data_IF_644775189083
#
_entry.id   IF_644775189083
#
_cell.length_a   1.000
_cell.length_b   1.000
_cell.length_c   1.000
_cell.angle_alpha   90.00
_cell.angle_beta   90.00
_cell.angle_gamma   90.00
#
_symmetry.space_group_name_H-M   'P 1'
#
loop_
_entity.id
_entity.type
_entity.pdbx_description
1 polymer ?
#
# COMPACT_ATOMS: atom_id res chain seq x y z
N UNK A 1 7.92 -2.61 10.07
CA UNK A 1 8.60 -2.95 9.01
C UNK A 1 6.94 -4.01 8.76
N UNK A 2 6.01 -3.61 7.81
CA UNK A 2 4.44 -4.44 7.96
C UNK A 2 4.76 -5.25 6.40
N UNK A 3 4.15 -5.71 5.94
CA UNK A 3 4.25 -6.75 4.28
C UNK A 3 4.06 -5.80 3.45
N UNK A 4 3.72 -4.96 3.36
CA UNK A 4 3.60 -3.67 2.34
C UNK A 4 5.09 -3.12 2.42
N UNK A 5 5.81 -2.82 3.49
CA UNK A 5 7.49 -2.37 3.35
C UNK A 5 8.04 -3.51 2.85
N UNK A 6 7.66 -4.73 3.34
CA UNK A 6 8.63 -5.83 2.51
C UNK A 6 8.24 -6.00 0.94
N UNK A 7 7.63 -5.41 0.38
CA UNK A 7 6.95 -5.47 -0.63
C UNK A 7 7.21 -4.02 -1.78
N UNK A 8 7.16 -3.70 -1.24
CA UNK A 8 7.57 -2.34 -1.77
C UNK A 8 9.39 -2.06 -2.00
N UNK A 9 10.31 -2.56 -0.73
CA UNK A 9 11.49 -2.77 -0.44
C UNK A 9 11.62 -4.02 -1.46
N UNK A 10 11.03 -4.84 -2.32
CA UNK A 10 11.33 -5.84 -2.98
C UNK A 10 11.86 -5.28 -4.71
N UNK A 11 11.70 -3.71 -4.55
CA UNK A 11 11.83 -3.35 -5.82
C UNK A 11 13.04 -2.21 -6.15
N UNK A 12 13.40 -1.92 -7.24
CA UNK A 12 14.24 -0.96 -7.58
C UNK A 12 14.08 0.34 -6.82
N UNK A 13 14.85 1.58 -6.23
CA UNK A 13 14.84 2.37 -5.91
C UNK A 13 13.47 3.51 -6.19
N UNK A 14 13.44 3.41 -7.70
CA UNK A 14 12.72 4.46 -8.46
C UNK A 14 10.81 3.90 -8.16
N UNK A 15 10.57 2.58 -8.34
CA UNK A 15 9.17 2.51 -7.99
C UNK A 15 9.27 2.50 -6.82
N UNK A 16 10.02 2.09 -5.57
CA UNK A 16 9.89 2.37 -4.21
C UNK A 16 9.51 3.63 -3.86
N UNK A 17 10.10 4.54 -4.20
CA UNK A 17 8.87 5.91 -4.73
C UNK A 17 8.03 6.28 -4.55
N UNK A 18 7.72 5.99 -6.22
CA UNK A 18 6.73 5.79 -6.72
C UNK A 18 5.25 5.09 -5.80
N UNK A 19 5.75 3.90 -5.63
CA UNK A 19 4.56 3.07 -4.26
C UNK A 19 4.76 3.43 -3.17
N UNK A 20 5.38 4.25 -2.52
CA UNK A 20 5.46 4.73 -0.97
C UNK A 20 4.89 6.18 -0.95
N UNK A 21 4.82 7.11 -2.79
CA UNK A 21 4.25 8.24 -3.05
C UNK A 21 2.72 7.91 -2.76
N UNK A 22 2.38 6.77 -3.61
CA UNK A 22 0.57 6.30 -3.95
C UNK A 22 0.33 5.80 -1.87
N UNK A 23 1.42 5.27 -1.28
CA UNK A 23 0.75 4.46 0.03
C UNK A 23 0.51 5.94 1.22
N UNK A 24 1.59 6.69 0.40
CA UNK A 24 1.11 7.95 1.67
C UNK A 24 0.08 8.77 1.40
N UNK A 25 -0.09 9.05 0.13
CA UNK A 25 -1.63 9.60 -0.33
C UNK A 25 -2.59 9.01 -0.01
N UNK A 26 -2.80 7.68 0.22
CA UNK A 26 -3.86 6.76 1.15
C UNK A 26 -3.95 6.84 2.42
N UNK A 27 -2.85 6.76 2.74
CA UNK A 27 -2.14 6.75 4.27
C UNK A 27 -3.05 8.60 4.74
N UNK A 28 -2.76 9.36 4.03
CA UNK A 28 -3.08 10.72 4.50
C UNK A 28 -4.72 11.20 4.73
N UNK A 29 -5.69 10.70 3.34
CA UNK A 29 -6.79 10.46 3.17
C UNK A 29 -7.77 9.57 3.64
N UNK A 30 -7.39 8.75 3.77
CA UNK A 30 -8.01 7.30 4.75
C UNK A 30 -7.35 7.03 5.83
N UNK A 31 -6.46 7.52 6.64
CA UNK A 31 -6.08 7.03 7.83
C UNK A 31 -6.57 5.66 8.59
N UNK A 32 -7.84 5.45 8.54
CA UNK A 32 -8.90 4.51 8.67
C UNK A 32 -8.65 3.32 8.00
N UNK A 33 -7.77 3.40 6.77
CA UNK A 33 -7.40 2.27 5.91
C UNK A 33 -6.89 1.05 6.32
N UNK A 34 -7.15 0.21 6.46
CA UNK A 34 -6.20 -1.39 6.85
C UNK A 34 -5.25 -1.58 5.63
N UNK A 35 -3.83 -1.77 6.22
CA UNK A 35 -2.61 -2.40 4.82
C UNK A 35 -3.05 -4.21 5.17
N UNK A 36 -2.66 -4.50 3.74
CA UNK A 36 -3.02 -5.71 3.89
C UNK A 36 -2.31 -6.11 2.38
N UNK A 37 -1.61 -7.31 2.03
CA UNK A 37 -1.34 -8.08 0.75
C UNK A 37 -2.61 -8.90 0.60
N UNK A 38 -3.23 -8.77 -0.85
CA UNK A 38 -4.08 -9.80 -0.96
C UNK A 38 -4.05 -10.03 -2.54
N UNK A 39 -3.76 -11.24 -3.16
CA UNK A 39 -3.29 -11.56 -4.15
C UNK A 39 -1.67 -11.02 -4.67
N UNK A 40 -0.67 -10.80 -4.13
CA UNK A 40 0.74 -10.29 -3.44
C UNK A 40 0.92 -8.83 -4.12
N UNK A 41 0.04 -8.10 -4.34
CA UNK A 41 -0.71 -6.84 -4.05
C UNK A 41 -0.67 -5.96 -3.12
N UNK A 42 -0.34 -5.08 -2.41
CA UNK A 42 -0.79 -3.83 -1.43
C UNK A 42 -2.10 -3.75 -1.87
N UNK A 43 -3.06 -3.91 -0.65
CA UNK A 43 -4.34 -3.73 -0.80
C UNK A 43 -4.85 -2.74 0.24
N UNK A 44 -5.88 -1.83 0.41
CA UNK A 44 -6.00 -1.27 1.35
C UNK A 44 -7.76 -1.38 1.94
N UNK A 45 -8.28 -1.51 2.40
CA UNK A 45 -9.63 -1.91 2.99
C UNK A 45 -9.77 -0.53 3.90
N UNK A 46 -10.89 0.25 3.55
CA UNK A 46 -11.62 1.26 4.47
C UNK A 46 -12.92 0.93 5.08
N UNK A 47 -13.19 0.43 6.18
CA UNK A 47 -14.83 -0.15 6.84
C UNK A 47 -15.14 -0.54 6.38
N UNK A 48 -14.31 -1.87 5.86
CA UNK A 48 -14.75 -3.25 5.50
C UNK A 48 -14.88 -3.23 3.85
N UNK A 49 -14.42 -2.18 3.20
CA UNK A 49 -14.87 -2.41 1.95
C UNK A 49 -13.45 -1.93 1.05
N UNK A 50 -13.30 -2.82 0.11
CA UNK A 50 -11.47 -2.27 -0.34
C UNK A 50 -11.47 -1.56 -1.06
N UNK A 51 -10.68 -0.62 -1.16
CA UNK A 51 -10.62 1.24 -1.11
C UNK A 51 -9.73 0.66 -2.45
N UNK A 52 -8.46 0.69 -2.80
CA UNK A 52 -7.51 0.39 -3.67
C UNK A 52 -6.50 -0.95 -3.77
N UNK A 53 -6.48 -1.68 -4.72
CA UNK A 53 -5.46 -2.33 -5.28
C UNK A 53 -4.00 -1.64 -5.87
N UNK A 54 -2.99 -1.78 -5.59
CA UNK A 54 -1.78 -1.21 -6.93
C UNK A 54 -1.09 -2.17 -6.27
N UNK A 55 0.11 -1.95 -7.70
CA UNK A 55 1.44 -2.98 -8.16
C UNK A 55 2.35 -1.79 -8.73
#
# INVERSE_FOLDING_TARGET
>A
MNEVDKYIQSFPEEVQERLTAIRNIILELAPQATERICMRMPTYDLNGKWLVHFA
#
